data_IF_886925991948
#
_entry.id   IF_886925991948
#
_cell.length_a   1.000
_cell.length_b   1.000
_cell.length_c   1.000
_cell.angle_alpha   90.00
_cell.angle_beta   90.00
_cell.angle_gamma   90.00
#
_symmetry.space_group_name_H-M   'P 1'
#
loop_
_entity.id
_entity.type
_entity.pdbx_description
1 polymer ?
#
# COMPACT_ATOMS: atom_id res chain seq x y z
N UNK A 1 8.06 21.80 -26.73
CA UNK A 1 9.14 20.98 -27.47
C UNK A 1 8.64 19.47 -27.09
N UNK A 2 8.60 18.52 -27.61
CA UNK A 2 8.44 16.96 -27.11
C UNK A 2 9.67 16.40 -27.02
N UNK A 3 10.00 15.54 -25.87
CA UNK A 3 11.32 14.38 -25.66
C UNK A 3 10.50 13.52 -25.92
N UNK A 4 11.74 12.91 -26.73
CA UNK A 4 11.43 11.04 -27.03
C UNK A 4 12.27 10.42 -25.65
N UNK A 5 11.52 9.15 -25.59
CA UNK A 5 12.21 8.24 -24.51
C UNK A 5 12.00 6.84 -25.11
N UNK A 6 13.00 5.86 -25.02
CA UNK A 6 12.80 4.46 -25.09
C UNK A 6 12.77 3.68 -24.52
N UNK A 7 11.98 2.56 -24.11
CA UNK A 7 11.54 1.74 -23.11
C UNK A 7 11.65 0.54 -23.74
N UNK A 8 12.25 -0.38 -23.07
CA UNK A 8 11.62 -2.06 -23.15
C UNK A 8 10.83 -2.41 -22.50
N UNK A 9 10.01 -3.74 -23.30
CA UNK A 9 9.40 -4.32 -22.16
C UNK A 9 9.21 -5.58 -22.60
N UNK A 10 8.53 -6.27 -21.72
CA UNK A 10 8.34 -7.80 -22.42
C UNK A 10 7.24 -7.81 -23.90
N UNK A 11 7.71 -8.66 -24.42
CA UNK A 11 6.34 -8.93 -25.16
C UNK A 11 5.15 -8.94 -25.19
N UNK A 12 5.15 -10.56 -24.59
CA UNK A 12 3.81 -10.95 -23.79
C UNK A 12 2.84 -9.88 -22.61
N UNK A 13 3.35 -9.23 -21.68
CA UNK A 13 2.87 -7.82 -21.31
C UNK A 13 2.20 -6.28 -21.88
N UNK A 14 3.47 -6.27 -23.50
CA UNK A 14 3.44 -5.21 -23.54
C UNK A 14 2.00 -5.73 -24.77
N UNK A 15 1.74 -6.63 -25.19
CA UNK A 15 0.56 -6.87 -25.85
C UNK A 15 -0.65 -7.12 -25.15
N UNK A 16 -0.45 -7.94 -24.23
CA UNK A 16 -1.92 -8.08 -23.14
C UNK A 16 -2.39 -6.33 -22.65
N UNK A 17 -1.12 -5.38 -21.86
CA UNK A 17 -1.62 -4.27 -21.99
C UNK A 17 -2.14 -3.33 -23.02
N UNK A 18 -1.69 -3.47 -24.37
CA UNK A 18 -2.40 -2.85 -25.26
C UNK A 18 -3.61 -3.36 -25.95
N UNK A 19 -3.72 -4.59 -25.46
CA UNK A 19 -5.49 -4.89 -26.34
C UNK A 19 -6.21 -4.31 -24.91
N UNK A 20 -5.75 -4.62 -23.24
CA UNK A 20 -6.65 -4.00 -22.69
C UNK A 20 -6.69 -2.26 -22.92
N UNK A 21 -5.77 -1.71 -22.69
CA UNK A 21 -6.23 -0.50 -23.04
C UNK A 21 -6.92 -0.03 -24.80
N UNK A 22 -6.72 -0.60 -25.49
CA UNK A 22 -7.44 -0.60 -26.56
C UNK A 22 -8.99 -0.53 -26.17
N UNK A 23 -9.59 -1.81 -25.49
CA UNK A 23 -11.11 -1.92 -24.78
C UNK A 23 -11.33 -0.67 -24.08
N UNK A 24 -10.49 0.09 -23.64
CA UNK A 24 -10.94 1.31 -22.90
C UNK A 24 -11.05 2.97 -23.82
N UNK A 25 -10.87 2.45 -24.90
CA UNK A 25 -10.31 3.50 -25.75
C UNK A 25 -9.17 4.64 -25.70
N UNK A 26 -8.36 4.04 -25.17
CA UNK A 26 -6.48 4.62 -25.28
C UNK A 26 -5.82 3.90 -25.86
N UNK A 27 -4.53 4.76 -26.35
CA UNK A 27 -3.28 3.65 -26.76
C UNK A 27 -2.65 3.51 -25.88
N UNK A 28 -0.99 2.66 -25.70
CA UNK A 28 -0.56 2.46 -24.96
C UNK A 28 0.70 3.59 -24.51
N UNK A 29 0.63 4.51 -25.65
CA UNK A 29 1.55 5.90 -25.46
C UNK A 29 0.89 6.63 -24.52
N UNK A 30 -0.58 6.68 -25.01
CA UNK A 30 -1.70 7.66 -23.85
C UNK A 30 -1.57 7.54 -22.94
N UNK A 31 -1.47 6.03 -22.12
CA UNK A 31 -1.37 5.85 -21.03
C UNK A 31 -0.44 5.90 -20.44
N UNK A 32 0.91 5.88 -20.75
CA UNK A 32 2.04 6.41 -19.96
C UNK A 32 2.30 7.93 -20.19
N UNK A 33 1.54 8.43 -21.22
CA UNK A 33 1.60 9.88 -21.03
C UNK A 33 0.74 10.38 -19.69
N UNK A 34 -0.39 10.11 -19.58
CA UNK A 34 -1.13 10.31 -18.37
C UNK A 34 -0.26 9.83 -17.24
N UNK A 35 0.43 8.64 -17.27
CA UNK A 35 0.67 8.12 -15.72
C UNK A 35 1.63 9.37 -15.25
N UNK A 36 2.61 9.48 -16.73
CA UNK A 36 3.54 10.80 -16.09
C UNK A 36 2.77 12.01 -15.29
N UNK A 37 1.17 12.92 -16.03
CA UNK A 37 1.10 13.81 -15.72
C UNK A 37 0.36 13.69 -14.35
N UNK A 38 -0.10 12.22 -14.23
CA UNK A 38 -0.22 11.54 -12.65
C UNK A 38 1.15 11.58 -11.13
N UNK A 39 1.75 10.83 -11.95
CA UNK A 39 2.77 11.44 -10.97
C UNK A 39 3.44 12.83 -10.59
N UNK A 40 3.22 14.23 -11.77
CA UNK A 40 3.46 14.92 -11.49
C UNK A 40 2.35 16.08 -10.54
N UNK A 41 1.26 15.71 -10.71
CA UNK A 41 0.16 16.15 -10.16
C UNK A 41 -0.16 15.53 -8.53
N UNK A 42 0.26 14.64 -8.24
CA UNK A 42 -0.10 14.05 -6.95
C UNK A 42 1.71 13.67 -6.51
N UNK A 43 2.80 13.71 -6.82
CA UNK A 43 3.57 13.73 -6.48
C UNK A 43 4.10 12.42 -5.61
N UNK A 44 3.14 11.54 -6.03
CA UNK A 44 3.49 9.86 -5.74
C UNK A 44 3.42 9.36 -6.67
N UNK A 45 3.87 7.93 -6.76
CA UNK A 45 3.71 6.75 -7.76
C UNK A 45 2.30 6.61 -8.20
N UNK A 46 2.56 6.63 -9.62
CA UNK A 46 0.96 6.43 -10.08
C UNK A 46 0.24 5.08 -10.09
N UNK A 47 0.76 3.98 -8.65
CA UNK A 47 -0.29 3.20 -8.86
C UNK A 47 -0.55 2.84 -7.32
N UNK A 48 -1.40 1.84 -6.86
CA UNK A 48 -1.45 0.89 -5.38
C UNK A 48 -0.11 0.21 -5.53
N UNK A 49 0.60 0.40 -4.25
CA UNK A 49 1.77 -0.47 -4.08
C UNK A 49 0.98 -1.65 -3.32
N UNK A 50 0.60 -2.17 -3.50
CA UNK A 50 -0.28 -3.73 -3.14
C UNK A 50 1.08 -4.83 -2.62
N UNK A 51 0.89 -4.46 -0.87
CA UNK A 51 1.61 -5.18 0.05
C UNK A 51 0.99 -6.70 -0.34
N UNK A 52 1.87 -7.67 -0.31
CA UNK A 52 1.43 -9.35 -0.48
C UNK A 52 -0.12 -8.96 0.94
N UNK A 53 -1.02 -10.04 0.24
CA UNK A 53 -2.25 -10.27 1.64
C UNK A 53 -1.22 -9.78 2.91
N UNK A 54 -1.93 -8.91 3.51
CA UNK A 54 -2.02 -9.21 5.15
C UNK A 54 -2.55 -9.53 5.79
N UNK A 55 -2.25 -11.44 5.64
CA UNK A 55 -2.05 -12.32 6.31
C UNK A 55 -1.33 -12.26 7.74
N UNK A 56 -2.00 -12.02 9.02
CA UNK A 56 -0.88 -11.57 10.26
C UNK A 56 -0.01 -12.74 10.34
N UNK A 57 1.17 -12.42 10.71
CA UNK A 57 2.05 -13.52 10.89
C UNK A 57 1.31 -14.57 12.08
N UNK A 58 2.34 -15.08 12.44
CA UNK A 58 2.10 -16.12 13.53
C UNK A 58 2.00 -15.57 14.89
N UNK A 59 3.16 -14.35 15.17
CA UNK A 59 2.97 -13.33 16.10
C UNK A 59 2.26 -12.54 16.63
N UNK A 60 1.52 -11.64 14.94
CA UNK A 60 0.88 -10.80 15.11
C UNK A 60 -0.58 -11.41 15.60
N UNK A 61 -1.14 -12.31 14.52
CA UNK A 61 -2.25 -13.49 15.44
C UNK A 61 -2.12 -13.80 16.94
N UNK A 62 -1.45 -14.25 17.68
CA UNK A 62 -1.16 -14.36 18.87
C UNK A 62 -0.91 -12.95 19.53
N UNK A 63 -0.58 -11.98 18.96
CA UNK A 63 -0.49 -10.41 20.06
C UNK A 63 -2.06 -10.41 19.86
N UNK A 64 -3.30 -10.40 18.85
CA UNK A 64 -4.58 -10.00 18.28
C UNK A 64 -5.21 -10.84 19.63
N UNK A 65 -5.04 -12.34 19.62
CA UNK A 65 -5.77 -13.40 20.22
C UNK A 65 -5.67 -12.96 21.85
N UNK A 66 -4.07 -12.52 22.21
CA UNK A 66 -4.16 -12.14 23.73
C UNK A 66 -4.51 -11.29 23.99
N UNK A 67 -4.83 -9.19 23.35
CA UNK A 67 -5.51 -8.44 23.10
C UNK A 67 -7.02 -8.71 23.35
N UNK A 68 -7.82 -9.88 23.05
CA UNK A 68 -8.84 -9.83 22.49
C UNK A 68 -9.40 -10.68 24.01
N UNK A 69 -8.45 -11.96 24.43
CA UNK A 69 -8.56 -12.34 25.78
C UNK A 69 -8.58 -11.55 26.98
N UNK A 70 -7.88 -10.15 26.69
CA UNK A 70 -7.63 -9.50 28.03
C UNK A 70 -8.65 -8.72 27.64
N UNK A 71 -9.17 -7.79 26.73
CA UNK A 71 -10.69 -7.20 26.84
C UNK A 71 -11.93 -8.46 26.79
N UNK A 72 -11.92 -9.51 26.69
CA UNK A 72 -12.90 -10.49 27.04
C UNK A 72 -12.53 -10.94 28.62
N UNK A 73 -11.95 -10.57 29.10
CA UNK A 73 -11.81 -10.97 31.05
C UNK A 73 -11.14 -11.86 31.19
N UNK A 74 -10.40 -13.04 30.03
CA UNK A 74 -9.77 -14.17 30.48
C UNK A 74 -8.49 -14.11 30.79
N UNK A 75 -7.97 -13.74 30.69
CA UNK A 75 -6.47 -12.97 31.00
C UNK A 75 -6.87 -11.70 32.16
N UNK A 76 -6.00 -11.50 32.66
CA UNK A 76 -5.59 -9.88 33.19
C UNK A 76 -4.82 -9.01 32.46
N UNK A 77 -5.63 -7.76 32.08
CA UNK A 77 -5.01 -7.06 31.48
C UNK A 77 -4.16 -6.21 32.79
N UNK A 78 -3.05 -6.18 32.25
CA UNK A 78 -1.41 -5.59 32.98
C UNK A 78 -0.43 -4.69 31.72
N UNK A 79 -1.18 -4.24 30.89
CA UNK A 79 -0.74 -3.00 30.08
C UNK A 79 -1.14 -1.88 30.43
N UNK A 80 -0.07 -0.93 30.31
CA UNK A 80 -0.27 0.87 30.74
C UNK A 80 -1.21 0.85 29.97
N UNK A 81 -2.61 1.42 30.59
CA UNK A 81 -3.36 2.67 30.14
C UNK A 81 -3.10 3.81 30.06
N UNK A 82 -3.40 4.22 28.87
CA UNK A 82 -3.25 6.10 28.94
C UNK A 82 -4.49 6.71 28.81
N UNK A 83 -4.38 8.22 29.41
CA UNK A 83 -5.35 8.74 29.16
C UNK A 83 -4.81 10.15 28.19
N UNK A 84 -3.78 10.18 27.97
CA UNK A 84 -3.41 11.47 27.43
C UNK A 84 -2.16 10.93 26.20
N UNK A 85 -2.30 11.35 24.61
CA UNK A 85 -1.21 10.90 23.58
C UNK A 85 0.35 11.54 24.40
N UNK A 86 0.35 12.23 24.73
CA UNK A 86 2.03 13.21 25.15
C UNK A 86 2.41 11.94 25.86
N UNK A 87 1.78 11.17 27.17
CA UNK A 87 1.97 10.56 28.04
C UNK A 87 2.25 8.82 27.14
N UNK A 88 1.38 9.12 26.55
CA UNK A 88 1.44 7.46 25.13
C UNK A 88 2.92 7.28 24.45
N UNK A 89 3.14 8.30 24.34
CA UNK A 89 4.12 8.61 22.88
C UNK A 89 5.50 8.67 23.88
N UNK A 90 5.56 9.11 25.38
CA UNK A 90 6.86 9.37 25.85
C UNK A 90 7.11 7.54 26.63
N UNK A 91 5.61 6.99 26.59
CA UNK A 91 6.19 5.39 27.25
C UNK A 91 6.92 4.53 25.95
N UNK A 92 6.81 4.98 24.32
CA UNK A 92 7.13 4.58 23.24
C UNK A 92 8.39 4.75 23.05
N UNK A 93 9.28 5.63 23.87
CA UNK A 93 10.80 6.19 23.46
C UNK A 93 11.53 5.73 24.48
N UNK A 94 10.92 4.79 25.84
CA UNK A 94 11.68 4.35 27.15
C UNK A 94 12.33 2.79 26.50
#
# INVERSE_FOLDING_TARGET
MSAATTMRFDEVDKIEATDLLKSMGISFNGYLAMAVKQLINQRRIPFEIVPPRNVPTEETRMAMLRAEAKAAGLIPDNDPGFTDPDEFFASLEA
#
